data_IF_833524475367
#
_entry.id   IF_833524475367
#
_cell.length_a   1.000
_cell.length_b   1.000
_cell.length_c   1.000
_cell.angle_alpha   90.00
_cell.angle_beta   90.00
_cell.angle_gamma   90.00
#
_symmetry.space_group_name_H-M   'P 1'
#
loop_
_entity.id
_entity.type
_entity.pdbx_description
1 polymer ?
#
# COMPACT_ATOMS: atom_id res chain seq x y z
N UNK A 1 7.39 17.51 8.12
CA UNK A 1 8.53 17.67 9.31
C UNK A 1 9.92 18.33 8.31
N UNK A 2 10.51 18.87 9.03
CA UNK A 2 12.33 18.87 8.55
C UNK A 2 12.92 17.94 9.01
N UNK A 3 14.25 16.98 7.94
CA UNK A 3 15.10 16.00 8.90
C UNK A 3 16.19 16.56 7.86
N UNK A 4 17.31 17.12 8.85
CA UNK A 4 18.49 16.65 7.65
C UNK A 4 19.08 15.61 8.51
N UNK A 5 19.44 14.37 7.87
CA UNK A 5 20.47 13.32 8.70
C UNK A 5 21.54 12.38 7.65
N UNK A 6 22.34 11.77 7.53
CA UNK A 6 23.12 10.53 7.34
C UNK A 6 21.81 9.41 7.12
N UNK A 7 22.14 8.63 5.42
CA UNK A 7 21.78 7.82 5.17
C UNK A 7 22.43 6.24 5.81
N UNK A 8 21.37 5.61 6.00
CA UNK A 8 21.40 4.26 6.09
C UNK A 8 20.87 3.36 4.87
N UNK A 9 21.95 2.11 4.45
CA UNK A 9 21.10 1.50 3.46
C UNK A 9 21.23 0.16 4.44
N UNK A 10 19.69 -0.23 4.34
CA UNK A 10 19.28 -1.87 4.67
C UNK A 10 19.10 -2.83 3.66
N UNK A 11 19.97 -3.68 4.09
CA UNK A 11 20.52 -5.18 3.05
C UNK A 11 19.16 -5.72 2.43
N UNK A 12 19.44 -6.04 1.65
CA UNK A 12 18.28 -7.21 0.92
C UNK A 12 16.85 -6.36 0.43
N UNK A 13 15.84 -6.43 1.02
CA UNK A 13 14.79 -6.00 0.82
C UNK A 13 14.30 -5.21 2.30
N UNK A 14 15.69 -5.34 3.66
CA UNK A 14 14.69 -4.63 4.58
C UNK A 14 13.43 -5.34 5.21
N UNK A 15 13.18 -6.44 4.64
CA UNK A 15 11.56 -7.61 5.19
C UNK A 15 11.62 -7.87 6.06
N UNK A 16 12.79 -8.26 7.08
CA UNK A 16 13.48 -8.82 7.89
C UNK A 16 13.93 -8.19 9.08
N UNK A 17 13.65 -8.16 10.41
CA UNK A 17 14.45 -8.04 11.75
C UNK A 17 16.27 -8.12 11.52
N UNK A 18 16.62 -9.13 10.95
CA UNK A 18 17.87 -9.23 10.76
C UNK A 18 18.71 -8.12 9.54
N UNK A 19 17.85 -7.53 8.14
CA UNK A 19 18.22 -7.18 7.92
C UNK A 19 18.36 -5.47 8.52
N UNK A 20 17.72 -5.03 9.33
CA UNK A 20 17.76 -3.93 9.94
C UNK A 20 19.34 -3.73 11.07
N UNK A 21 19.09 -5.13 11.84
CA UNK A 21 20.47 -5.57 12.54
C UNK A 21 21.35 -5.40 12.19
N UNK A 22 21.49 -5.70 11.07
CA UNK A 22 23.16 -5.56 10.32
C UNK A 22 23.40 -4.13 9.56
N UNK A 23 22.39 -3.66 9.76
CA UNK A 23 22.79 -2.18 8.87
C UNK A 23 22.83 -1.78 10.66
N UNK A 24 22.51 -1.93 11.25
CA UNK A 24 22.50 -0.96 12.70
C UNK A 24 22.66 0.37 12.31
N UNK A 25 20.78 0.65 11.90
CA UNK A 25 21.02 2.14 11.94
C UNK A 25 20.62 3.14 13.35
N UNK A 26 20.79 2.71 14.38
CA UNK A 26 20.11 2.84 15.25
C UNK A 26 22.31 3.87 15.80
N UNK A 27 22.39 4.99 15.13
CA UNK A 27 23.77 5.85 15.35
C UNK A 27 22.61 6.33 16.47
N UNK A 28 23.20 6.45 17.46
CA UNK A 28 22.51 7.48 18.58
C UNK A 28 21.21 8.71 18.06
N UNK A 29 20.26 8.77 18.46
CA UNK A 29 19.07 9.46 18.65
C UNK A 29 18.57 10.04 17.63
N UNK A 30 17.68 8.75 16.88
CA UNK A 30 16.36 8.91 15.60
C UNK A 30 17.65 9.84 14.42
N UNK A 31 18.73 9.87 14.26
CA UNK A 31 20.01 10.42 13.48
C UNK A 31 20.07 9.63 12.18
N UNK A 32 19.42 8.72 11.24
CA UNK A 32 19.36 8.18 10.46
C UNK A 32 18.22 8.24 9.87
N UNK A 33 18.46 8.57 7.98
CA UNK A 33 17.21 7.92 7.45
C UNK A 33 17.33 6.54 7.24
N UNK A 34 16.36 5.85 6.66
CA UNK A 34 16.69 4.61 6.30
C UNK A 34 16.13 4.33 4.74
N UNK A 35 17.41 4.25 4.24
CA UNK A 35 17.05 3.39 2.26
C UNK A 35 16.59 1.72 2.45
N UNK A 36 15.60 2.01 1.64
CA UNK A 36 15.36 0.24 1.55
C UNK A 36 14.24 -0.28 0.25
N UNK A 37 15.10 -1.43 -0.64
CA UNK A 37 14.72 -1.74 -1.81
C UNK A 37 13.17 -2.02 -1.51
N UNK A 38 12.45 -1.25 -2.93
CA UNK A 38 11.06 -2.15 -3.34
C UNK A 38 11.43 -3.76 -3.28
N UNK A 39 10.48 -4.46 -2.82
CA UNK A 39 10.20 -5.61 -3.52
C UNK A 39 10.21 -6.31 -1.74
N UNK A 40 9.42 -8.07 -2.03
CA UNK A 40 9.03 -8.62 -0.64
C UNK A 40 8.09 -8.64 0.05
N UNK A 41 8.12 -7.91 1.16
CA UNK A 41 7.38 -7.47 1.66
C UNK A 41 6.66 -5.42 1.25
N UNK A 42 5.86 -5.95 2.02
CA UNK A 42 4.75 -4.48 1.49
C UNK A 42 5.62 -2.81 2.60
N UNK A 43 5.44 -1.77 1.91
CA UNK A 43 5.86 -0.93 2.70
C UNK A 43 5.54 -0.33 3.87
N UNK A 44 4.28 -0.67 3.80
CA UNK A 44 3.62 -0.90 5.91
C UNK A 44 4.32 -1.72 6.58
N UNK A 45 5.02 -3.11 6.00
CA UNK A 45 6.00 -3.86 7.02
C UNK A 45 7.51 -3.20 6.99
N UNK A 46 7.71 -2.56 6.22
CA UNK A 46 9.11 -2.03 6.10
C UNK A 46 8.57 -0.38 6.97
N UNK A 47 8.24 -0.05 6.89
CA UNK A 47 7.71 1.01 7.86
C UNK A 47 7.70 0.73 8.94
N UNK A 48 7.03 -0.49 9.43
CA UNK A 48 6.63 -1.22 11.31
C UNK A 48 8.49 -1.31 11.30
N UNK A 49 9.21 -2.08 10.57
CA UNK A 49 10.40 -2.17 11.10
C UNK A 49 11.33 -0.83 11.13
N UNK A 50 11.06 0.38 10.75
CA UNK A 50 11.75 1.43 10.48
C UNK A 50 11.26 2.08 11.64
N UNK A 51 10.02 2.02 12.04
CA UNK A 51 9.63 2.29 13.63
C UNK A 51 9.96 1.81 14.89
N UNK A 52 10.17 0.58 14.35
CA UNK A 52 10.90 -0.48 15.33
C UNK A 52 12.46 -0.56 15.84
N UNK A 53 13.18 0.06 14.65
CA UNK A 53 14.16 0.54 15.03
C UNK A 53 14.40 1.91 14.95
N UNK A 54 13.92 2.62 15.16
CA UNK A 54 14.06 4.39 15.69
C UNK A 54 14.20 5.32 14.59
N UNK A 55 14.58 4.75 13.34
CA UNK A 55 14.58 5.65 12.04
C UNK A 55 13.96 7.21 12.75
N UNK A 56 14.73 8.10 11.86
CA UNK A 56 14.51 9.43 11.43
C UNK A 56 13.62 9.50 10.42
N UNK A 57 13.70 8.75 9.32
CA UNK A 57 13.07 9.17 8.42
C UNK A 57 13.25 7.83 7.53
N UNK A 58 11.86 7.25 6.40
CA UNK A 58 12.19 6.19 5.72
C UNK A 58 12.11 6.69 4.21
N UNK A 59 13.07 6.14 3.30
CA UNK A 59 13.17 6.42 2.19
C UNK A 59 12.91 5.27 1.11
N UNK A 60 11.98 4.54 0.90
CA UNK A 60 11.57 3.44 -0.07
C UNK A 60 12.03 3.86 -1.74
N UNK A 61 12.65 2.76 -2.04
CA UNK A 61 13.44 2.99 -3.98
C UNK A 61 12.71 2.08 -4.93
N UNK A 62 12.36 2.12 -5.81
CA UNK A 62 11.95 1.30 -6.84
C UNK A 62 12.93 0.27 -7.39
N UNK A 63 12.56 -0.73 -7.28
CA UNK A 63 13.83 -1.80 -7.88
C UNK A 63 14.10 -1.88 -9.58
N UNK A 64 13.71 -1.44 -10.22
CA UNK A 64 14.33 -1.25 -11.27
C UNK A 64 14.36 -2.75 -12.42
N UNK A 65 13.03 -3.53 -11.81
CA UNK A 65 12.97 -5.11 -11.75
C UNK A 65 12.57 -5.69 -13.48
N UNK A 66 11.72 -4.22 -13.94
CA UNK A 66 11.24 -4.25 -15.29
C UNK A 66 11.10 -2.35 -15.77
N UNK A 67 10.55 -2.50 -16.94
CA UNK A 67 10.83 -0.78 -17.26
C UNK A 67 10.01 -0.24 -16.79
N UNK A 68 8.51 -0.20 -16.18
CA UNK A 68 7.64 -0.14 -15.20
C UNK A 68 8.16 0.16 -13.75
N UNK A 69 9.50 -0.41 -14.02
CA UNK A 69 9.73 -0.04 -12.17
C UNK A 69 10.69 0.58 -11.89
N UNK A 70 10.80 1.98 -12.56
CA UNK A 70 11.95 2.90 -12.42
C UNK A 70 11.03 4.45 -12.09
N UNK A 71 10.06 4.75 -11.99
CA UNK A 71 9.75 5.93 -11.26
C UNK A 71 8.99 5.36 -10.09
N UNK A 72 8.97 6.59 -9.58
CA UNK A 72 8.31 6.32 -8.12
C UNK A 72 7.01 6.28 -7.98
N UNK A 73 6.53 5.92 -6.65
CA UNK A 73 4.90 5.44 -6.31
C UNK A 73 4.78 6.19 -5.65
N UNK A 74 2.99 6.39 -5.16
CA UNK A 74 2.64 7.00 -4.49
C UNK A 74 2.50 5.45 -3.69
N UNK A 75 2.52 6.00 -2.47
CA UNK A 75 3.00 4.80 -0.83
C UNK A 75 2.31 4.61 0.41
N UNK A 76 1.36 3.96 0.92
CA UNK A 76 1.51 4.17 2.11
C UNK A 76 2.42 3.23 3.12
N UNK A 77 2.64 4.06 4.46
CA UNK A 77 3.30 3.72 5.16
C UNK A 77 3.12 3.29 6.42
N UNK A 78 1.62 3.15 6.65
CA UNK A 78 0.45 2.66 7.39
C UNK A 78 0.21 4.15 8.85
N UNK A 79 -0.66 3.68 9.96
CA UNK A 79 -0.82 4.46 10.44
C UNK A 79 -0.10 4.98 12.09
N UNK A 80 1.02 4.48 11.94
CA UNK A 80 1.86 4.44 13.43
C UNK A 80 3.26 4.84 12.96
N UNK A 81 3.33 5.67 12.14
CA UNK A 81 4.71 6.31 11.90
C UNK A 81 4.57 7.83 12.37
N UNK A 82 5.86 8.37 13.26
CA UNK A 82 6.18 9.49 13.72
C UNK A 82 7.34 10.45 12.61
N UNK A 83 7.57 9.63 11.47
CA UNK A 83 8.69 9.83 10.61
C UNK A 83 8.22 10.13 9.27
N UNK A 84 8.82 11.30 8.86
CA UNK A 84 8.59 11.44 7.35
C UNK A 84 8.90 9.99 6.09
N UNK A 85 8.37 10.00 5.50
CA UNK A 85 8.65 8.92 4.39
C UNK A 85 8.65 9.21 2.90
N UNK A 86 9.46 9.11 2.21
CA UNK A 86 9.20 9.12 0.83
C UNK A 86 9.69 7.68 -0.31
N UNK A 87 9.14 8.01 -1.74
CA UNK A 87 9.57 7.11 -2.46
C UNK A 87 10.06 7.43 -3.66
N UNK A 88 11.42 6.79 -3.55
CA UNK A 88 12.25 7.49 -4.71
C UNK A 88 11.80 6.65 -5.68
N UNK A 89 12.71 7.24 -7.37
CA UNK A 89 12.90 6.52 -8.51
C UNK A 89 14.16 5.12 -8.09
N UNK A 90 14.38 4.34 -8.95
CA UNK A 90 14.96 3.30 -8.73
C UNK A 90 16.28 4.12 -9.18
N UNK A 91 16.68 5.43 -10.33
CA UNK A 91 18.30 5.78 -10.25
C UNK A 91 18.28 6.54 -9.29
N UNK A 92 17.92 7.07 -8.29
CA UNK A 92 17.93 7.94 -7.52
C UNK A 92 18.45 7.20 -6.06
N UNK A 93 17.51 6.40 -5.76
CA UNK A 93 17.48 5.24 -5.07
C UNK A 93 19.12 4.11 -4.92
N UNK A 94 19.51 3.67 -6.02
CA UNK A 94 20.53 3.08 -6.22
C UNK A 94 21.65 3.55 -6.20
N UNK A 95 21.32 5.33 -6.74
CA UNK A 95 22.79 6.08 -6.82
C UNK A 95 22.73 6.48 -5.64
N UNK A 96 22.09 6.46 -4.20
CA UNK A 96 22.75 6.43 -2.91
C UNK A 96 23.65 5.69 -2.63
N UNK A 97 22.63 4.33 -2.78
CA UNK A 97 23.23 2.67 -2.21
C UNK A 97 24.85 2.59 -2.59
N UNK A 98 24.99 3.03 -3.71
CA UNK A 98 26.08 3.21 -4.40
C UNK A 98 27.26 3.78 -3.96
N UNK A 99 26.81 5.14 -3.80
CA UNK A 99 27.85 5.95 -2.99
C UNK A 99 28.24 5.58 -1.51
N UNK A 100 27.17 4.93 -0.61
CA UNK A 100 27.39 4.26 0.30
C UNK A 100 28.03 2.77 0.43
N UNK A 101 27.98 2.19 -0.54
CA UNK A 101 28.69 1.04 -0.94
C UNK A 101 30.08 1.61 -1.13
N UNK A 102 30.38 2.43 -1.47
CA UNK A 102 31.62 2.92 -1.67
C UNK A 102 32.69 3.96 -0.84
N UNK A 103 31.82 3.73 0.55
CA UNK A 103 32.70 3.79 2.03
C UNK A 103 32.43 5.51 1.88
N UNK A 104 31.44 6.19 0.90
CA UNK A 104 31.20 7.89 0.59
C UNK A 104 29.72 7.70 1.91
N UNK A 105 29.94 8.87 1.82
CA UNK A 105 28.36 9.36 3.23
C UNK A 105 27.46 10.04 1.97
N UNK A 106 25.95 10.12 2.48
CA UNK A 106 25.39 10.74 1.63
C UNK A 106 24.02 11.58 3.09
N UNK A 107 24.13 12.95 3.02
CA UNK A 107 22.94 13.34 3.95
C UNK A 107 21.87 13.81 3.26
N UNK A 108 20.20 13.90 3.55
CA UNK A 108 19.02 13.73 2.76
C UNK A 108 18.32 14.71 3.97
N UNK A 109 18.06 15.94 3.31
CA UNK A 109 16.92 16.41 3.92
C UNK A 109 15.57 16.45 3.38
N UNK A 110 14.59 15.80 3.88
CA UNK A 110 13.46 16.03 4.34
C UNK A 110 12.42 16.18 4.67
N UNK A 111 11.55 16.81 3.34
CA UNK A 111 10.68 17.99 3.77
C UNK A 111 9.29 17.56 3.37
N UNK A 112 8.27 17.11 4.43
CA UNK A 112 7.17 16.65 4.14
C UNK A 112 5.86 17.34 4.98
N UNK A 113 5.29 17.58 4.15
CA UNK A 113 3.77 18.60 4.51
C UNK A 113 2.90 17.45 5.04
N UNK A 114 2.13 17.55 6.10
CA UNK A 114 0.81 16.08 6.09
C UNK A 114 -0.29 17.39 5.83
N UNK A 115 -0.84 16.43 4.90
CA UNK A 115 -2.42 17.95 5.26
C UNK A 115 -3.29 16.74 5.79
N UNK A 116 -4.13 17.43 7.14
CA UNK A 116 -5.06 16.19 7.50
C UNK A 116 -6.35 16.49 6.60
N UNK A 117 -6.87 15.83 5.96
CA UNK A 117 -7.99 15.92 5.16
C UNK A 117 -9.29 15.96 6.52
N UNK A 118 -9.96 16.97 5.82
CA UNK A 118 -11.33 16.33 7.26
C UNK A 118 -12.00 15.34 7.30
N UNK A 119 -12.53 15.11 7.96
CA UNK A 119 -13.46 14.13 7.86
C UNK A 119 -14.42 14.25 6.83
N UNK A 120 -14.92 13.07 5.90
CA UNK A 120 -15.26 13.58 4.83
C UNK A 120 -16.78 11.78 4.51
N UNK A 121 -17.52 11.86 4.69
CA UNK A 121 -18.93 10.98 4.52
C UNK A 121 -18.48 9.84 3.66
N UNK A 122 -17.92 8.82 4.06
CA UNK A 122 -17.58 7.26 3.28
C UNK A 122 -19.41 6.69 3.21
N UNK A 123 -19.68 5.85 2.00
CA UNK A 123 -21.05 4.99 1.91
C UNK A 123 -20.53 3.94 1.59
N UNK A 124 -20.60 2.85 1.79
CA UNK A 124 -20.84 1.35 1.29
C UNK A 124 -22.23 1.21 1.05
N UNK A 125 -22.65 0.70 -0.11
CA UNK A 125 -24.05 -0.15 -0.50
C UNK A 125 -23.74 -2.01 -0.68
N UNK A 126 -24.92 -2.17 -0.18
CA UNK A 126 -24.78 -3.69 0.02
C UNK A 126 -25.94 -4.13 -0.78
N UNK A 127 -26.68 -5.00 -1.21
CA UNK A 127 -27.63 -5.48 -1.55
C UNK A 127 -27.81 -6.94 -1.45
N UNK A 128 -28.23 -7.70 -1.14
CA UNK A 128 -28.93 -8.92 -1.22
C UNK A 128 -29.61 -9.60 -1.79
N UNK A 129 -29.44 -10.86 -2.70
CA UNK A 129 -30.69 -11.75 -3.09
C UNK A 129 -31.66 -11.76 -2.16
N UNK A 130 -32.91 -11.89 -2.67
CA UNK A 130 -34.05 -12.21 -1.76
C UNK A 130 -34.37 -13.30 -1.56
N UNK A 131 -33.78 -14.62 -1.90
CA UNK A 131 -33.58 -16.03 -1.10
C UNK A 131 -32.74 -16.39 -1.12
N UNK A 132 -32.35 -17.38 -0.01
CA UNK A 132 -31.32 -17.99 0.33
C UNK A 132 -30.84 -17.91 2.00
N UNK A 133 -30.51 -18.69 2.44
CA UNK A 133 -29.90 -18.68 4.03
C UNK A 133 -29.07 -17.46 4.50
N UNK A 134 -29.92 -16.62 5.53
CA UNK A 134 -29.22 -15.66 6.22
C UNK A 134 -27.52 -16.11 6.41
N UNK A 135 -27.66 -17.15 7.33
CA UNK A 135 -26.60 -17.69 8.06
C UNK A 135 -25.70 -17.92 7.32
N UNK A 136 -25.80 -18.15 5.47
CA UNK A 136 -24.67 -18.47 4.96
C UNK A 136 -25.10 -17.71 3.83
N UNK A 137 -23.85 -16.74 4.34
CA UNK A 137 -24.20 -15.41 2.98
C UNK A 137 -22.30 -15.77 2.24
N UNK A 138 -22.94 -15.35 1.27
CA UNK A 138 -22.18 -15.22 0.05
C UNK A 138 -21.33 -13.66 0.14
N UNK A 139 -20.43 -13.48 0.49
CA UNK A 139 -20.33 -11.89 0.02
C UNK A 139 -19.12 -11.36 -1.28
N UNK A 140 -19.88 -10.69 -2.24
CA UNK A 140 -18.65 -10.43 -3.02
C UNK A 140 -18.96 -8.97 -3.17
N UNK A 141 -17.29 -8.39 -3.76
CA UNK A 141 -17.43 -7.19 -3.10
C UNK A 141 -16.27 -6.45 -4.51
N UNK A 142 -16.51 -5.10 -4.32
CA UNK A 142 -15.81 -4.23 -5.33
C UNK A 142 -15.57 -2.54 -4.31
N UNK A 143 -14.65 -2.42 -4.67
CA UNK A 143 -14.49 -0.88 -4.26
C UNK A 143 -14.99 0.26 -5.09
N UNK A 144 -15.33 1.35 -4.89
CA UNK A 144 -15.96 2.67 -5.43
C UNK A 144 -15.36 3.83 -5.61
N UNK A 145 -14.32 3.90 -4.49
CA UNK A 145 -13.32 4.67 -4.65
C UNK A 145 -11.91 4.84 -5.00
N UNK A 146 -11.05 5.81 -5.66
CA UNK A 146 -10.13 5.68 -6.47
C UNK A 146 -9.15 6.87 -5.93
N UNK A 147 -8.02 6.50 -6.33
CA UNK A 147 -6.69 7.89 -6.04
C UNK A 147 -7.44 9.20 -6.97
N UNK A 148 -7.00 10.16 -6.52
CA UNK A 148 -7.34 11.16 -7.06
C UNK A 148 -6.67 12.03 -8.61
N UNK A 149 -5.05 11.00 -8.68
CA UNK A 149 -4.72 11.03 -10.17
C UNK A 149 -4.79 10.46 -11.27
N UNK A 150 -6.03 9.29 -10.50
CA UNK A 150 -6.44 8.40 -11.51
C UNK A 150 -8.08 8.30 -11.45
N UNK A 151 -8.62 8.21 -13.03
CA UNK A 151 -9.94 8.50 -13.19
C UNK A 151 -10.77 6.98 -12.78
N UNK A 152 -9.61 5.68 -12.02
CA UNK A 152 -10.27 3.95 -11.64
C UNK A 152 -10.45 3.40 -12.63
N UNK A 153 -10.37 3.16 -13.97
CA UNK A 153 -11.37 2.46 -14.59
C UNK A 153 -10.68 0.41 -14.36
N UNK A 154 -9.47 0.79 -13.86
CA UNK A 154 -9.07 -0.98 -13.52
C UNK A 154 -9.00 -1.49 -12.02
N UNK A 155 -8.55 0.01 -11.23
CA UNK A 155 -8.80 -0.35 -9.96
C UNK A 155 -9.89 1.02 -9.42
N UNK A 156 -10.65 1.06 -8.92
CA UNK A 156 -11.41 -0.61 -9.08
C UNK A 156 -13.14 -0.44 -10.04
N UNK A 157 -12.75 0.41 -10.90
CA UNK A 157 -14.34 0.51 -11.97
C UNK A 157 -14.68 -1.11 -12.71
N UNK A 158 -13.17 -1.88 -12.28
CA UNK A 158 -13.43 -3.11 -13.67
C UNK A 158 -14.55 -4.11 -12.90
N UNK A 159 -14.13 -3.88 -11.78
CA UNK A 159 -14.54 -4.62 -10.62
C UNK A 159 -15.74 -4.59 -9.78
N UNK A 160 -15.84 -3.03 -9.98
CA UNK A 160 -17.31 -2.44 -9.89
C UNK A 160 -18.35 -2.58 -11.01
N UNK A 161 -17.89 -2.75 -11.75
CA UNK A 161 -19.03 -3.31 -13.23
C UNK A 161 -18.90 -5.02 -13.30
N UNK A 162 -17.99 -5.38 -12.70
CA UNK A 162 -18.42 -6.71 -12.66
C UNK A 162 -19.06 -7.17 -12.23
N UNK A 163 -18.98 -6.80 -10.45
CA UNK A 163 -19.90 -7.20 -9.42
C UNK A 163 -21.18 -6.57 -9.87
N UNK A 164 -21.69 -5.78 -10.61
CA UNK A 164 -22.65 -5.04 -10.68
C UNK A 164 -23.57 -5.72 -12.13
N UNK A 165 -22.88 -6.40 -12.80
CA UNK A 165 -23.50 -7.50 -14.13
C UNK A 165 -23.75 -8.66 -13.17
N UNK A 166 -22.60 -9.23 -12.40
CA UNK A 166 -22.90 -10.39 -11.52
C UNK A 166 -24.02 -10.14 -10.61
N UNK A 167 -24.57 -9.23 -9.97
CA UNK A 167 -25.75 -9.26 -9.10
C UNK A 167 -26.99 -9.12 -10.24
N UNK A 168 -26.86 -8.72 -11.53
CA UNK A 168 -28.21 -8.21 -12.27
C UNK A 168 -28.40 -9.96 -13.10
N UNK A 169 -27.50 -10.34 -13.47
CA UNK A 169 -27.67 -11.72 -13.66
C UNK A 169 -27.75 -12.85 -12.89
N UNK A 170 -27.60 -12.73 -11.59
CA UNK A 170 -27.93 -13.45 -10.29
C UNK A 170 -29.69 -13.55 -9.92
N UNK A 171 -30.01 -12.13 -9.98
CA UNK A 171 -31.48 -11.67 -9.72
C UNK A 171 -31.98 -12.41 -10.96
N UNK A 172 -31.94 -12.18 -11.93
CA UNK A 172 -32.62 -12.78 -13.41
C UNK A 172 -32.55 -14.09 -13.53
N UNK A 173 -31.79 -14.83 -12.87
CA UNK A 173 -31.25 -16.63 -12.91
C UNK A 173 -32.22 -16.89 -11.74
N UNK A 174 -32.13 -16.28 -10.56
CA UNK A 174 -32.71 -16.62 -9.30
C UNK A 174 -34.50 -16.41 -9.84
N UNK A 175 -34.91 -15.67 -10.66
CA UNK A 175 -36.16 -15.27 -10.67
C UNK A 175 -36.35 -15.87 -12.12
N UNK A 176 -36.23 -16.81 -12.75
CA UNK A 176 -36.18 -17.91 -14.06
C UNK A 176 -36.54 -19.40 -13.02
N UNK A 177 -38.16 -19.59 -13.32
CA UNK A 177 -38.80 -20.84 -12.52
C UNK A 177 -38.24 -21.89 -12.57
N UNK A 178 -37.56 -22.08 -13.67
CA UNK A 178 -36.93 -23.56 -14.03
C UNK A 178 -35.65 -23.14 -13.34
N UNK A 179 -35.16 -22.20 -12.82
CA UNK A 179 -33.65 -22.17 -12.43
C UNK A 179 -33.89 -22.88 -10.75
N UNK A 180 -32.86 -23.90 -10.32
CA UNK A 180 -33.10 -24.11 -9.14
C UNK A 180 -32.94 -23.41 -7.80
N UNK A 181 -33.53 -23.42 -6.82
CA UNK A 181 -33.37 -22.38 -5.64
C UNK A 181 -31.80 -23.04 -5.52
N UNK A 182 -31.18 -21.65 -4.94
CA UNK A 182 -29.77 -21.72 -4.37
C UNK A 182 -29.84 -21.74 -2.89
N UNK A 183 -29.56 -22.55 -2.40
CA UNK A 183 -29.70 -22.48 -0.88
C UNK A 183 -28.82 -21.31 -0.19
N UNK A 184 -27.76 -20.64 -0.46
CA UNK A 184 -27.15 -19.58 0.27
C UNK A 184 -27.49 -18.37 -0.20
N UNK A 185 -27.51 -17.15 0.69
CA UNK A 185 -27.53 -15.56 0.35
C UNK A 185 -26.50 -15.45 -0.25
N UNK A 186 -26.56 -14.32 -1.54
CA UNK A 186 -25.72 -13.84 -1.98
C UNK A 186 -25.53 -12.53 -1.35
N UNK A 187 -24.49 -11.58 -0.79
CA UNK A 187 -24.57 -10.39 -0.64
C UNK A 187 -23.42 -9.55 -1.56
N UNK A 188 -24.03 -8.69 -2.79
CA UNK A 188 -23.26 -8.05 -3.38
C UNK A 188 -22.43 -6.57 -2.35
N UNK A 189 -21.81 -6.27 -2.27
CA UNK A 189 -20.99 -4.92 -1.60
C UNK A 189 -20.77 -3.95 -2.34
N UNK A 190 -20.31 -2.74 -2.48
CA UNK A 190 -19.48 -1.72 -3.28
C UNK A 190 -19.09 -0.72 -2.29
N UNK A 191 -17.86 -0.77 -1.41
CA UNK A 191 -17.16 -0.02 -0.74
C UNK A 191 -16.72 1.30 -1.23
#
# INVERSE_FOLDING_TARGET
GNLSQPVSVIPEFGCFPVDWERANPKIQNRTTVALVKRGQCTSVEKSRLAAKYDVGGLLVYNDGASWDRNDPLNFRVGFYTSFPALFLSFDIGNRIKQIIDFNGTVEVTMKVTVEDLDDFNVSNVCADTRSGNISKTIVVGSHTDSVKESSGINDNGSGTAANLVLATNVDSLLNTPSYPKYPNRIRFCWW
#
